data_IF_251127800685
#
_entry.id   IF_251127800685
#
_cell.length_a   1.000
_cell.length_b   1.000
_cell.length_c   1.000
_cell.angle_alpha   90.00
_cell.angle_beta   90.00
_cell.angle_gamma   90.00
#
_symmetry.space_group_name_H-M   'P 1'
#
loop_
_entity.id
_entity.type
_entity.pdbx_description
1 polymer ?
#
# COMPACT_ATOMS: atom_id res chain seq x y z
N UNK A 1 7.29 -4.39 -21.41
CA UNK A 1 7.70 -3.26 -20.65
C UNK A 1 7.88 -4.34 -19.04
N UNK A 2 8.85 -3.61 -18.16
CA UNK A 2 9.40 -4.24 -17.29
C UNK A 2 9.21 -3.94 -16.01
N UNK A 3 9.42 -4.50 -14.75
CA UNK A 3 9.00 -3.86 -13.61
C UNK A 3 10.54 -3.70 -13.10
N UNK A 4 10.60 -2.82 -12.39
CA UNK A 4 11.87 -2.43 -11.35
C UNK A 4 11.76 -2.44 -9.98
N UNK A 5 12.22 -3.34 -8.96
CA UNK A 5 11.39 -3.28 -7.86
C UNK A 5 12.31 -1.99 -7.32
N UNK A 6 11.31 -1.36 -6.02
CA UNK A 6 11.69 0.08 -5.42
C UNK A 6 11.94 -0.22 -4.77
N UNK A 7 11.11 -0.77 -3.17
CA UNK A 7 11.25 -1.16 -1.83
C UNK A 7 9.72 -2.03 -1.31
N UNK A 8 10.14 -2.32 -0.71
CA UNK A 8 8.65 -2.99 0.40
C UNK A 8 8.53 -2.31 1.25
N UNK A 9 6.88 -2.33 1.39
CA UNK A 9 6.17 -2.14 2.92
C UNK A 9 6.15 -2.91 4.06
N UNK A 10 6.28 -3.26 5.28
CA UNK A 10 5.51 -3.69 6.32
C UNK A 10 4.73 -2.98 7.01
N UNK A 11 3.96 -3.07 7.25
CA UNK A 11 2.96 -2.45 8.57
C UNK A 11 1.81 -3.00 8.74
N UNK A 12 1.56 -2.42 9.87
CA UNK A 12 0.05 -2.91 10.58
C UNK A 12 -1.38 -1.16 10.72
N UNK A 13 -2.41 -1.80 11.44
CA UNK A 13 -3.30 -0.90 11.52
C UNK A 13 -2.96 -1.40 13.06
N UNK A 14 -2.49 0.33 13.56
CA UNK A 14 -3.03 0.07 15.20
C UNK A 14 -4.12 0.82 15.58
N UNK A 15 -4.86 1.26 14.70
CA UNK A 15 -6.35 1.94 14.74
C UNK A 15 -6.99 1.86 14.02
N UNK A 16 -8.51 1.08 13.92
CA UNK A 16 -9.15 1.23 12.98
C UNK A 16 -10.99 1.67 12.85
N UNK A 17 -11.71 2.07 12.36
CA UNK A 17 -13.04 2.24 12.51
C UNK A 17 -13.73 1.86 11.43
N UNK A 18 -14.74 1.27 11.38
CA UNK A 18 -15.75 0.97 10.05
C UNK A 18 -17.25 1.45 10.51
N UNK A 19 -17.85 1.64 9.44
CA UNK A 19 -19.13 1.76 9.20
C UNK A 19 -19.96 0.81 8.24
N UNK A 20 -21.07 0.24 8.50
CA UNK A 20 -21.60 -1.17 7.50
C UNK A 20 -22.93 -0.72 7.24
N UNK A 21 -23.44 -1.06 5.96
CA UNK A 21 -24.58 -0.42 6.01
C UNK A 21 -25.18 -1.99 5.19
N UNK A 22 -26.68 -2.10 4.68
CA UNK A 22 -27.46 -2.99 4.54
C UNK A 22 -26.70 -3.36 3.26
N UNK A 23 -26.68 -4.49 2.38
CA UNK A 23 -26.67 -4.66 1.82
C UNK A 23 -24.55 -5.27 1.40
N UNK A 24 -24.04 -4.74 2.79
CA UNK A 24 -22.59 -5.29 2.55
C UNK A 24 -21.70 -4.01 2.17
N UNK A 25 -22.37 -2.85 1.77
CA UNK A 25 -21.50 -1.66 2.03
C UNK A 25 -20.79 -1.24 2.83
N UNK A 26 -19.35 -0.75 2.79
CA UNK A 26 -18.80 -0.40 4.18
C UNK A 26 -17.80 0.92 3.84
N UNK A 27 -17.57 1.74 4.46
CA UNK A 27 -16.49 2.32 4.77
C UNK A 27 -15.80 2.48 6.27
N UNK A 28 -14.42 2.08 5.72
CA UNK A 28 -13.71 1.92 6.86
C UNK A 28 -12.66 3.49 6.74
N UNK A 29 -11.61 3.36 8.10
CA UNK A 29 -10.89 3.89 8.41
C UNK A 29 -9.68 3.58 9.15
N UNK A 30 -8.33 3.48 8.37
CA UNK A 30 -7.41 3.09 8.86
C UNK A 30 -6.04 3.62 9.24
N UNK A 31 -5.75 4.19 10.26
CA UNK A 31 -4.44 4.21 10.55
C UNK A 31 -3.21 3.57 10.11
N UNK A 32 -2.03 3.45 9.52
CA UNK A 32 -1.30 2.34 9.23
C UNK A 32 0.68 3.00 10.39
N UNK A 33 1.12 2.34 10.66
CA UNK A 33 1.94 2.83 11.17
C UNK A 33 3.12 1.01 10.55
N UNK A 34 4.53 1.58 10.36
CA UNK A 34 5.34 0.37 9.68
C UNK A 34 6.59 1.07 9.29
N UNK A 35 7.20 0.30 8.25
CA UNK A 35 8.75 0.58 7.89
C UNK A 35 8.60 0.15 6.36
N UNK A 36 9.30 1.30 5.71
CA UNK A 36 9.82 0.43 4.26
C UNK A 36 11.31 0.26 3.83
N UNK A 37 11.92 -0.45 3.25
CA UNK A 37 13.14 -1.26 2.97
C UNK A 37 13.19 -1.39 1.35
N UNK A 38 14.08 -0.50 0.81
CA UNK A 38 14.54 -0.90 -0.07
C UNK A 38 15.52 0.50 -0.41
N UNK A 39 14.96 1.28 -1.69
CA UNK A 39 15.70 2.08 -2.62
C UNK A 39 15.38 3.22 -1.29
N UNK A 40 14.23 3.26 -0.97
CA UNK A 40 13.80 4.14 0.19
C UNK A 40 13.31 3.63 1.45
N UNK A 41 14.27 3.47 2.57
CA UNK A 41 14.21 3.53 3.68
C UNK A 41 13.94 4.07 4.58
N UNK A 42 12.95 3.61 5.74
CA UNK A 42 12.21 4.78 6.98
C UNK A 42 11.12 4.06 7.52
N UNK A 43 10.68 4.91 8.49
CA UNK A 43 9.57 4.83 9.11
C UNK A 43 8.79 5.26 7.64
N UNK A 44 7.26 4.55 7.98
CA UNK A 44 6.06 4.56 6.77
C UNK A 44 4.68 4.65 8.00
N UNK A 45 3.84 5.76 7.69
CA UNK A 45 2.88 6.31 8.44
C UNK A 45 1.96 6.80 7.67
N UNK A 46 0.87 5.79 7.85
CA UNK A 46 -0.22 6.83 6.74
C UNK A 46 -1.94 6.61 7.44
N UNK A 47 -2.48 6.73 6.26
CA UNK A 47 -4.31 6.72 6.56
C UNK A 47 -5.03 5.99 5.74
N UNK A 48 -5.72 5.17 5.56
CA UNK A 48 -5.97 4.18 4.38
C UNK A 48 -8.02 4.62 4.88
N UNK A 49 -8.32 4.94 3.66
CA UNK A 49 -10.41 5.17 3.67
C UNK A 49 -10.70 4.35 2.27
N UNK A 50 -10.65 2.52 3.01
CA UNK A 50 -11.11 1.66 2.28
C UNK A 50 -12.45 1.66 2.22
N UNK A 51 -13.07 1.01 0.96
CA UNK A 51 -14.28 1.20 0.75
C UNK A 51 -15.08 -0.06 0.27
N UNK A 52 -16.14 -1.09 0.35
CA UNK A 52 -16.82 -2.04 -0.42
C UNK A 52 -17.64 -1.89 -0.46
N UNK A 53 -18.08 -2.03 -1.74
CA UNK A 53 -19.90 -1.27 -2.72
C UNK A 53 -19.84 -3.32 -2.32
N UNK A 54 -20.94 -3.55 -1.44
CA UNK A 54 -21.64 -4.68 -1.69
C UNK A 54 -20.79 -6.06 -1.12
N UNK A 55 -21.39 -7.11 -0.76
CA UNK A 55 -20.74 -8.23 -0.02
C UNK A 55 -19.41 -8.90 -0.46
N UNK A 56 -19.95 -8.76 -1.67
CA UNK A 56 -18.97 -9.85 -3.23
C UNK A 56 -18.03 -9.06 -3.27
N UNK A 57 -18.42 -7.44 -3.04
CA UNK A 57 -17.48 -6.59 -3.71
C UNK A 57 -15.85 -6.54 -3.42
N UNK A 58 -15.02 -5.90 -4.16
CA UNK A 58 -13.33 -5.92 -3.88
C UNK A 58 -13.66 -4.16 -2.53
N UNK A 59 -12.28 -4.83 -1.55
CA UNK A 59 -11.91 -3.32 -1.07
C UNK A 59 -11.47 -2.47 -2.08
N UNK A 60 -11.51 -1.31 -2.08
CA UNK A 60 -10.77 -0.50 -2.84
C UNK A 60 -10.65 0.79 -1.48
N UNK A 61 -9.00 0.33 -1.68
CA UNK A 61 -8.03 1.39 -0.91
C UNK A 61 -7.98 2.49 -1.51
N UNK A 62 -8.10 3.93 -0.23
CA UNK A 62 -7.61 4.98 -0.35
C UNK A 62 -6.57 5.61 0.63
N UNK A 63 -5.20 5.63 -0.59
CA UNK A 63 -4.22 5.46 1.06
C UNK A 63 -3.50 6.67 0.59
N UNK A 64 -3.12 7.37 1.44
CA UNK A 64 -1.74 8.27 1.98
C UNK A 64 -1.39 8.49 2.78
N UNK A 65 0.12 8.48 2.64
CA UNK A 65 1.39 8.20 3.33
C UNK A 65 2.04 9.04 3.25
N UNK A 66 3.07 9.32 4.34
CA UNK A 66 4.41 9.49 4.54
C UNK A 66 6.03 8.37 4.76
N UNK A 67 6.91 8.75 4.42
CA UNK A 67 8.44 7.65 4.69
C UNK A 67 8.87 8.65 4.77
N UNK A 68 9.40 9.02 6.32
CA UNK A 68 9.92 9.56 6.57
C UNK A 68 11.70 8.77 6.42
N UNK A 69 12.13 8.95 5.71
CA UNK A 69 13.49 8.48 5.15
C UNK A 69 14.79 8.18 6.28
N UNK A 70 15.57 7.51 6.61
CA UNK A 70 16.40 7.43 7.41
C UNK A 70 17.34 8.64 7.08
N UNK A 71 17.72 8.79 5.81
CA UNK A 71 18.30 9.83 5.30
C UNK A 71 17.87 11.32 5.72
N UNK A 72 16.56 11.00 6.52
CA UNK A 72 16.04 12.82 7.16
C UNK A 72 15.16 13.30 5.97
N UNK A 73 15.11 12.40 4.48
CA UNK A 73 14.05 13.21 3.44
C UNK A 73 12.78 13.12 3.74
N UNK A 74 11.50 13.64 3.27
CA UNK A 74 9.79 12.89 3.50
C UNK A 74 9.59 12.85 1.94
N UNK A 75 8.82 12.41 1.94
CA UNK A 75 8.59 11.43 0.62
C UNK A 75 6.82 11.05 0.79
N UNK A 76 6.01 12.05 0.06
CA UNK A 76 4.60 11.49 0.56
C UNK A 76 3.94 10.26 -0.84
N UNK A 77 3.11 9.30 -0.29
CA UNK A 77 3.03 8.52 -1.35
C UNK A 77 1.41 8.25 -1.41
N UNK A 78 0.94 8.12 -2.31
CA UNK A 78 -0.61 8.04 -2.56
C UNK A 78 -0.73 6.24 -3.16
N UNK A 79 -1.65 5.54 -2.68
CA UNK A 79 -2.45 4.44 -3.45
C UNK A 79 -3.49 4.38 -3.66
N UNK A 80 -3.95 3.89 -4.84
CA UNK A 80 -5.26 3.52 -5.10
C UNK A 80 -5.09 2.32 -5.89
N UNK A 81 -6.08 1.21 -5.91
CA UNK A 81 -6.37 -0.37 -6.30
C UNK A 81 -7.58 -1.10 -5.95
N UNK A 82 -7.29 -1.98 -5.53
CA UNK A 82 -8.13 -2.98 -4.56
C UNK A 82 -7.75 -4.06 -4.05
N UNK A 83 -8.07 -4.24 -2.75
CA UNK A 83 -8.03 -5.64 -2.49
C UNK A 83 -8.91 -6.60 -2.56
N UNK A 84 -8.56 -7.88 -2.78
CA UNK A 84 -9.16 -9.17 -2.84
C UNK A 84 -9.21 -10.31 -1.82
N UNK A 85 -10.34 -11.15 -1.13
CA UNK A 85 -9.94 -12.14 -0.49
C UNK A 85 -9.70 -13.48 -1.69
N UNK A 86 -8.43 -13.48 -1.88
CA UNK A 86 -8.02 -14.84 -2.54
C UNK A 86 -6.14 -14.62 -2.79
N UNK A 87 -5.67 -16.13 -2.77
CA UNK A 87 -6.43 -17.13 -2.11
C UNK A 87 -6.81 -16.90 -0.82
N UNK A 88 -7.91 -18.31 -0.60
CA UNK A 88 -8.64 -18.03 0.47
C UNK A 88 -7.45 -18.01 1.72
N UNK A 89 -7.91 -16.85 2.69
CA UNK A 89 -7.45 -16.60 4.11
C UNK A 89 -6.08 -15.67 3.73
N UNK A 90 -5.80 -15.39 2.57
CA UNK A 90 -5.07 -13.95 2.23
C UNK A 90 -5.80 -13.15 1.50
N UNK A 91 -5.89 -11.78 1.47
CA UNK A 91 -6.07 -10.95 0.72
C UNK A 91 -5.34 -10.24 -0.10
N UNK A 92 -4.85 -10.38 -1.16
CA UNK A 92 -4.32 -9.93 -2.34
C UNK A 92 -4.63 -7.90 -2.36
N UNK A 93 -3.60 -7.46 -2.67
CA UNK A 93 -3.73 -6.07 -2.82
C UNK A 93 -2.95 -5.32 -4.05
N UNK A 94 -3.44 -4.94 -4.98
CA UNK A 94 -2.40 -4.87 -6.07
C UNK A 94 -3.35 -2.90 -6.38
N UNK A 95 -2.57 -2.52 -6.73
CA UNK A 95 -2.68 -0.77 -7.41
C UNK A 95 -1.17 0.27 -7.88
N UNK A 96 -2.05 1.21 -7.85
CA UNK A 96 -0.89 2.19 -8.33
C UNK A 96 -0.70 3.08 -7.74
N UNK A 97 0.63 3.45 -7.11
CA UNK A 97 1.71 4.23 -6.18
C UNK A 97 2.09 5.95 -7.00
N UNK A 98 1.94 6.91 -6.45
CA UNK A 98 2.21 8.01 -6.50
C UNK A 98 3.19 8.42 -5.43
N UNK A 99 4.13 9.07 -5.38
CA UNK A 99 5.29 9.91 -4.80
C UNK A 99 5.23 11.21 -5.24
N UNK A 100 5.91 11.72 -3.85
CA UNK A 100 6.11 13.20 -3.82
C UNK A 100 7.27 13.82 -2.67
N UNK A 101 8.14 13.72 -3.76
CA UNK A 101 9.79 14.19 -2.91
C UNK A 101 10.21 15.30 -3.24
N UNK A 102 10.83 16.02 -2.18
CA UNK A 102 11.40 17.34 -2.31
C UNK A 102 13.35 17.28 -2.94
N UNK A 103 13.60 16.32 -2.33
CA UNK A 103 15.23 16.62 -2.89
C UNK A 103 15.86 15.15 -3.16
N UNK A 104 16.63 14.69 -3.65
CA UNK A 104 17.60 13.90 -3.98
C UNK A 104 17.89 12.50 -2.89
N UNK A 105 18.01 11.45 -3.06
CA UNK A 105 18.25 11.02 -4.45
C UNK A 105 16.37 10.58 -5.03
N UNK A 106 15.43 10.87 -4.28
CA UNK A 106 14.19 10.49 -3.90
C UNK A 106 13.10 11.42 -5.17
N UNK A 107 14.03 12.33 -5.50
CA UNK A 107 12.95 13.24 -6.23
C UNK A 107 12.53 12.27 -7.82
N UNK A 108 13.60 11.54 -8.68
CA UNK A 108 13.26 11.25 -9.67
C UNK A 108 12.29 10.24 -9.46
N UNK A 109 11.10 9.86 -8.36
CA UNK A 109 10.05 9.13 -8.02
C UNK A 109 8.95 9.73 -8.75
N UNK A 110 8.76 11.08 -8.52
CA UNK A 110 7.92 12.15 -8.52
C UNK A 110 7.18 12.17 -10.53
N UNK A 111 8.05 11.55 -11.17
CA UNK A 111 7.21 11.27 -12.33
C UNK A 111 7.93 9.62 -13.07
N UNK A 112 7.78 8.74 -11.87
CA UNK A 112 7.83 7.69 -12.31
C UNK A 112 6.76 6.89 -12.35
N UNK A 113 6.13 6.20 -12.97
CA UNK A 113 4.85 5.40 -12.63
C UNK A 113 5.10 3.79 -12.14
N UNK A 114 4.22 4.44 -11.20
CA UNK A 114 4.53 3.00 -10.35
C UNK A 114 3.57 1.98 -9.64
N UNK A 115 3.62 0.71 -9.56
CA UNK A 115 2.49 0.20 -9.45
C UNK A 115 3.09 -0.94 -8.02
N UNK A 116 1.80 -1.57 -7.41
CA UNK A 116 1.99 -2.25 -6.04
C UNK A 116 1.95 -3.79 -6.66
N UNK A 117 2.04 -4.46 -5.50
CA UNK A 117 1.84 -5.57 -5.33
C UNK A 117 2.09 -6.46 -3.44
N UNK A 118 0.77 -6.92 -2.93
CA UNK A 118 0.65 -7.13 -1.51
C UNK A 118 -0.28 -8.68 -1.13
N UNK A 119 -0.21 -8.56 0.08
CA UNK A 119 -0.60 -9.08 1.01
C UNK A 119 -1.14 -8.69 2.25
N UNK A 120 -2.40 -8.96 2.41
CA UNK A 120 -2.92 -8.53 4.00
C UNK A 120 -2.95 -10.00 4.67
N UNK A 121 -2.07 -10.49 5.50
CA UNK A 121 -1.90 -11.78 6.44
C UNK A 121 -2.19 -11.67 7.68
N UNK A 122 -3.06 -12.29 7.98
CA UNK A 122 -3.47 -13.37 9.37
C UNK A 122 -2.76 -13.35 10.37
N UNK A 123 -2.60 -12.81 11.44
CA UNK A 123 -2.16 -13.00 12.76
C UNK A 123 -1.78 -14.81 12.69
N UNK A 124 -0.67 -15.15 12.65
CA UNK A 124 0.33 -16.18 12.61
C UNK A 124 0.53 -16.65 13.95
N UNK A 125 0.43 -16.21 15.31
CA UNK A 125 0.72 -16.16 16.38
C UNK A 125 -0.43 -15.58 17.39
N UNK A 126 -0.67 -16.51 18.63
CA UNK A 126 -1.27 -16.38 19.69
C UNK A 126 -1.12 -14.95 20.01
N UNK A 127 -2.20 -14.27 20.29
CA UNK A 127 -1.28 -12.49 20.94
C UNK A 127 -0.96 -11.30 19.51
N UNK A 128 -1.14 -11.71 19.07
CA UNK A 128 -0.58 -10.46 17.68
C UNK A 128 -2.08 -9.75 17.37
N UNK A 129 -2.19 -8.60 17.91
CA UNK A 129 -4.03 -8.08 17.89
C UNK A 129 -3.72 -7.62 16.29
N UNK A 130 -3.03 -7.73 15.28
CA UNK A 130 -3.33 -6.90 14.24
C UNK A 130 -2.45 -7.50 12.84
N UNK A 131 -3.41 -7.90 11.29
CA UNK A 131 -2.88 -8.54 10.51
C UNK A 131 -1.79 -7.71 10.14
N UNK A 132 -0.78 -8.26 9.99
CA UNK A 132 0.23 -7.48 8.96
C UNK A 132 0.22 -7.24 7.50
N UNK A 133 0.19 -6.22 6.71
CA UNK A 133 0.31 -5.81 5.59
C UNK A 133 1.96 -6.02 4.75
N UNK A 134 2.26 -6.29 3.97
CA UNK A 134 3.20 -6.88 3.02
C UNK A 134 2.85 -6.26 1.85
N UNK A 135 3.45 -5.02 1.51
CA UNK A 135 3.91 -4.56 0.00
C UNK A 135 4.97 -4.38 -0.95
N UNK A 136 4.92 -4.87 -1.72
CA UNK A 136 5.99 -4.58 -3.14
C UNK A 136 5.35 -3.21 -3.90
N UNK A 137 6.44 -2.66 -3.96
CA UNK A 137 6.18 -1.23 -4.84
C UNK A 137 7.37 -1.65 -5.89
N UNK A 138 7.09 -1.04 -7.19
CA UNK A 138 8.12 -1.75 -8.62
C UNK A 138 7.60 -0.09 -9.29
N UNK A 139 8.65 0.32 -10.19
CA UNK A 139 8.63 0.97 -11.32
C UNK A 139 8.15 0.13 -12.41
N UNK A 140 7.27 0.96 -13.19
CA UNK A 140 7.02 0.64 -14.58
C UNK A 140 7.99 1.03 -15.22
N UNK A 141 8.93 0.60 -16.19
CA UNK A 141 9.72 0.60 -17.22
C UNK A 141 9.14 0.83 -18.55
N UNK A 142 9.19 2.02 -19.07
CA UNK A 142 8.38 1.41 -20.66
C UNK A 142 9.81 0.84 -21.93
N UNK A 143 9.38 0.22 -22.51
CA UNK A 143 10.03 -1.17 -23.13
C UNK A 143 9.76 -0.90 -24.61
N UNK A 144 10.31 -0.64 -25.53
CA UNK A 144 9.81 -0.69 -27.20
C UNK A 144 8.86 -1.96 -27.42
N UNK A 145 7.69 -1.67 -27.92
CA UNK A 145 6.97 -3.02 -28.40
C UNK A 145 7.20 -3.51 -29.10
N UNK A 146 7.82 -5.12 -29.77
CA UNK A 146 8.59 -5.50 -30.55
C UNK A 146 7.75 -5.60 -31.58
N UNK A 147 7.93 -6.10 -33.04
CA UNK A 147 6.92 -5.87 -34.17
C UNK A 147 6.74 -7.31 -34.67
#
# INVERSE_FOLDING_TARGET
MRLEPLYRIRFSYPESWAVGLDGGWQQMFFFAEGRCEGLVTGRFRGANFPRKEGAAGPFRPDFRAVIEADDGATIMVEWHGYGRAYPPERRQVVGAVFHLADREPYRRLNDAVCVCTGEVRAPTEPGQAAPDLVIDVAELIWEPIAD
#
